data_IF_231422585195
#
_entry.id   IF_231422585195
#
_cell.length_a   1.000
_cell.length_b   1.000
_cell.length_c   1.000
_cell.angle_alpha   90.00
_cell.angle_beta   90.00
_cell.angle_gamma   90.00
#
_symmetry.space_group_name_H-M   'P 1'
#
loop_
_entity.id
_entity.type
_entity.pdbx_description
1 polymer ?
#
# COMPACT_ATOMS: atom_id res chain seq x y z
N UNK A 1 72.25 7.49 -72.95
CA UNK A 1 71.53 8.30 -73.70
C UNK A 1 70.29 7.79 -73.97
N UNK A 2 69.23 9.03 -73.43
CA UNK A 2 67.58 8.27 -73.52
C UNK A 2 67.05 9.17 -71.73
N UNK A 3 66.26 10.02 -72.22
CA UNK A 3 65.98 11.16 -71.51
C UNK A 3 64.27 10.73 -70.73
N UNK A 4 64.45 11.51 -70.19
CA UNK A 4 63.37 12.05 -69.26
C UNK A 4 61.90 11.38 -68.99
N UNK A 5 61.34 11.38 -67.90
CA UNK A 5 60.09 12.21 -67.86
C UNK A 5 59.42 12.01 -65.92
N UNK A 6 59.66 13.25 -65.91
CA UNK A 6 59.33 13.55 -64.55
C UNK A 6 57.76 13.93 -64.18
N UNK A 7 56.64 13.27 -63.60
CA UNK A 7 55.39 13.62 -63.47
C UNK A 7 54.92 13.89 -62.11
N UNK A 8 54.90 14.89 -61.46
CA UNK A 8 54.57 15.72 -60.20
C UNK A 8 52.83 15.46 -60.28
N UNK A 9 52.91 15.06 -59.20
CA UNK A 9 51.46 15.36 -58.96
C UNK A 9 50.95 15.41 -57.59
N UNK A 10 50.72 17.36 -57.95
CA UNK A 10 50.02 17.37 -56.69
C UNK A 10 49.18 17.20 -55.74
N UNK A 11 48.63 16.57 -54.53
CA UNK A 11 48.02 15.63 -54.56
C UNK A 11 47.23 17.61 -52.99
N UNK A 12 46.08 17.72 -53.52
CA UNK A 12 45.60 18.97 -52.73
C UNK A 12 45.51 18.66 -51.09
N UNK A 13 46.03 19.43 -50.07
CA UNK A 13 45.77 19.72 -48.99
C UNK A 13 43.80 19.86 -48.76
N UNK A 14 43.01 19.30 -48.55
CA UNK A 14 41.84 20.11 -48.28
C UNK A 14 41.69 19.73 -46.97
N UNK A 15 42.05 20.47 -45.72
CA UNK A 15 41.48 20.73 -44.66
C UNK A 15 40.03 20.87 -44.50
N UNK A 16 39.32 19.68 -44.60
CA UNK A 16 38.14 20.19 -44.23
C UNK A 16 37.71 19.97 -42.73
N UNK A 17 37.72 21.39 -42.54
CA UNK A 17 37.19 21.88 -41.00
C UNK A 17 35.78 21.24 -40.99
N UNK A 18 35.98 20.46 -40.28
CA UNK A 18 34.72 19.47 -39.72
C UNK A 18 34.42 20.28 -37.90
N UNK A 19 33.54 21.30 -38.12
CA UNK A 19 33.27 22.01 -37.05
C UNK A 19 32.64 20.37 -36.46
N UNK A 20 33.33 20.45 -35.46
CA UNK A 20 32.77 19.55 -34.33
C UNK A 20 31.53 20.39 -33.58
N UNK A 21 30.54 20.79 -33.98
CA UNK A 21 29.13 20.34 -33.67
C UNK A 21 29.23 19.61 -32.53
N UNK A 22 29.62 19.40 -31.45
CA UNK A 22 29.20 18.66 -30.24
C UNK A 22 28.47 19.12 -30.05
N UNK A 23 27.32 17.96 -29.88
CA UNK A 23 26.03 18.50 -29.12
C UNK A 23 26.08 18.25 -27.48
N UNK A 24 26.57 19.69 -27.10
CA UNK A 24 26.69 19.58 -25.60
C UNK A 24 25.22 19.35 -25.16
N UNK A 25 24.83 17.41 -24.55
CA UNK A 25 23.66 17.56 -23.78
C UNK A 25 23.84 18.25 -22.33
N UNK A 26 22.98 19.21 -22.00
CA UNK A 26 23.31 19.76 -20.73
C UNK A 26 23.37 18.65 -20.06
N UNK A 27 24.21 18.15 -19.27
CA UNK A 27 23.89 16.82 -18.35
C UNK A 27 23.63 17.40 -16.75
N UNK A 28 23.18 18.66 -16.74
CA UNK A 28 22.94 19.03 -15.79
C UNK A 28 20.93 18.68 -15.66
N UNK A 29 20.68 18.00 -14.19
CA UNK A 29 19.22 17.87 -14.32
C UNK A 29 18.42 19.28 -13.76
N UNK A 30 17.54 18.69 -14.77
CA UNK A 30 16.52 20.13 -13.78
C UNK A 30 16.12 20.63 -12.84
N UNK A 31 16.20 21.78 -12.35
CA UNK A 31 16.26 21.76 -10.86
C UNK A 31 14.89 21.52 -10.18
N UNK A 32 15.30 20.56 -9.03
CA UNK A 32 14.00 20.21 -8.51
C UNK A 32 12.81 21.33 -7.64
N UNK A 33 11.32 20.91 -8.23
CA UNK A 33 10.26 22.20 -7.78
C UNK A 33 10.98 22.72 -6.55
N UNK A 34 10.89 24.18 -5.44
CA UNK A 34 10.30 24.63 -4.55
C UNK A 34 9.25 23.55 -3.83
N UNK A 35 9.69 23.52 -2.59
CA UNK A 35 8.58 22.42 -1.48
C UNK A 35 7.48 23.74 -1.41
N UNK A 36 6.42 23.37 -1.66
CA UNK A 36 5.04 24.06 -1.15
C UNK A 36 5.26 24.22 0.56
N UNK A 37 5.20 25.27 1.29
CA UNK A 37 5.43 25.85 2.47
C UNK A 37 4.22 25.89 3.31
N UNK A 38 3.65 25.04 4.62
CA UNK A 38 2.17 25.26 4.47
C UNK A 38 2.67 25.56 6.59
N UNK A 39 1.58 26.27 6.73
CA UNK A 39 1.51 26.37 8.44
C UNK A 39 0.71 25.05 9.34
N UNK A 40 1.93 25.19 10.41
CA UNK A 40 1.90 24.36 10.99
C UNK A 40 2.33 22.68 10.96
N UNK A 41 2.47 22.15 12.21
CA UNK A 41 3.19 20.84 12.43
C UNK A 41 3.28 19.82 11.34
N UNK A 42 4.31 19.46 10.84
CA UNK A 42 4.35 18.09 9.96
C UNK A 42 2.76 17.17 10.39
N UNK A 43 2.08 16.14 9.81
CA UNK A 43 1.28 15.15 10.11
C UNK A 43 1.83 13.81 9.15
N UNK A 44 2.32 13.06 10.26
CA UNK A 44 2.77 11.80 9.51
C UNK A 44 2.05 10.96 9.78
N UNK A 45 0.69 11.95 10.33
CA UNK A 45 -0.32 10.59 9.49
C UNK A 45 -1.53 10.39 8.30
N UNK A 46 -0.43 11.54 7.98
CA UNK A 46 -1.29 11.86 6.28
C UNK A 46 0.08 11.46 5.35
N UNK A 47 0.92 10.86 5.22
CA UNK A 47 2.01 10.49 4.90
C UNK A 47 2.15 10.11 4.15
N UNK A 48 3.10 10.36 2.32
CA UNK A 48 2.74 9.62 1.32
C UNK A 48 3.40 8.56 0.71
N UNK A 49 4.36 7.84 1.96
CA UNK A 49 5.00 6.79 1.48
C UNK A 49 4.10 5.54 1.56
N UNK A 50 3.77 4.96 0.38
CA UNK A 50 2.07 3.96 0.37
C UNK A 50 2.55 2.53 1.13
N UNK A 51 2.87 2.22 2.20
CA UNK A 51 2.94 1.02 2.69
C UNK A 51 1.44 0.36 3.25
N UNK A 52 0.80 1.90 3.39
CA UNK A 52 -0.39 1.81 3.64
C UNK A 52 -1.56 1.59 2.66
N UNK A 53 -1.58 0.57 1.77
CA UNK A 53 -2.97 0.52 0.81
C UNK A 53 -4.10 1.10 1.42
N UNK A 54 -4.82 2.01 1.20
CA UNK A 54 -5.89 2.82 1.44
C UNK A 54 -6.91 1.32 1.22
N UNK A 55 -8.09 0.99 2.33
CA UNK A 55 -9.00 -0.39 1.73
C UNK A 55 -9.89 0.46 0.87
N UNK A 56 -10.15 -0.22 -0.55
CA UNK A 56 -10.90 0.24 -1.41
C UNK A 56 -12.09 0.47 -0.89
N UNK A 57 -12.86 2.14 -1.74
CA UNK A 57 -13.87 2.13 -1.50
C UNK A 57 -13.64 3.42 0.15
N UNK A 58 -12.50 3.63 1.06
CA UNK A 58 -12.56 4.70 1.70
C UNK A 58 -11.72 5.97 0.72
N UNK A 59 -12.41 6.93 0.73
CA UNK A 59 -11.92 8.19 0.05
C UNK A 59 -10.80 8.58 1.07
N UNK A 60 -10.19 9.38 1.02
CA UNK A 60 -9.24 10.01 1.75
C UNK A 60 -9.59 11.17 2.13
N UNK A 61 -9.80 10.49 3.27
CA UNK A 61 -10.65 12.19 4.09
C UNK A 61 -10.19 13.39 4.35
N UNK A 62 -8.79 13.34 4.51
CA UNK A 62 -7.84 14.73 4.65
C UNK A 62 -7.26 14.95 3.31
N UNK A 63 -7.32 16.12 3.10
CA UNK A 63 -6.22 16.68 2.16
C UNK A 63 -4.82 15.85 1.76
N UNK A 64 -4.58 15.93 0.32
CA UNK A 64 -2.84 15.62 0.39
C UNK A 64 -2.13 16.24 0.62
N UNK A 65 -0.96 15.56 1.29
CA UNK A 65 0.09 16.23 1.68
C UNK A 65 0.75 17.38 0.73
N UNK A 66 1.19 18.46 1.25
CA UNK A 66 2.24 19.34 0.13
C UNK A 66 2.77 19.02 -0.50
N UNK A 67 3.02 19.53 -1.60
CA UNK A 67 4.41 19.28 -2.71
C UNK A 67 5.79 19.12 -1.87
N UNK A 68 6.32 17.74 -2.62
CA UNK A 68 8.07 17.78 -1.69
C UNK A 68 8.49 18.65 -2.40
N UNK A 69 9.85 19.36 -2.31
CA UNK A 69 10.63 19.94 -2.87
C UNK A 69 11.56 20.46 -2.53
N UNK A 70 12.60 21.29 -3.34
CA UNK A 70 13.92 21.65 -2.60
C UNK A 70 13.50 22.90 -1.41
N UNK A 71 14.23 23.18 -0.76
CA UNK A 71 14.11 24.40 0.80
C UNK A 71 14.07 25.55 -0.23
N UNK A 72 13.20 26.14 -0.12
CA UNK A 72 12.99 27.85 -0.33
C UNK A 72 13.89 28.95 0.52
N UNK A 73 14.28 29.80 -0.36
CA UNK A 73 15.17 30.19 -0.53
C UNK A 73 14.54 30.64 0.87
N UNK A 74 15.62 31.43 2.04
CA UNK A 74 15.44 32.30 3.52
C UNK A 74 14.23 30.88 4.49
N UNK A 75 14.24 30.39 4.03
CA UNK A 75 13.53 28.97 4.85
C UNK A 75 14.70 28.35 5.87
N UNK A 76 14.68 28.47 7.21
CA UNK A 76 15.66 28.40 8.35
C UNK A 76 14.87 27.13 8.71
N UNK A 77 15.04 26.17 8.79
CA UNK A 77 14.68 25.52 9.55
C UNK A 77 15.00 25.00 11.19
N UNK A 78 14.20 24.98 12.25
CA UNK A 78 14.76 24.34 13.53
C UNK A 78 14.48 22.97 13.81
N UNK A 79 13.78 22.40 13.43
CA UNK A 79 14.07 20.93 13.55
C UNK A 79 13.86 20.16 11.85
N UNK A 80 13.50 18.52 12.22
CA UNK A 80 13.47 17.74 10.98
C UNK A 80 12.80 16.61 11.69
N UNK A 81 12.27 16.40 10.88
CA UNK A 81 10.74 15.33 11.09
C UNK A 81 11.27 13.89 10.16
N UNK A 82 10.99 12.93 10.33
CA UNK A 82 10.81 11.63 9.06
C UNK A 82 9.72 10.83 10.04
N UNK A 83 8.45 11.03 8.98
CA UNK A 83 7.57 9.99 9.33
C UNK A 83 8.01 8.57 7.99
N UNK A 84 8.16 7.50 9.18
CA UNK A 84 8.61 6.04 8.67
C UNK A 84 7.63 4.99 8.99
N UNK A 85 6.99 4.12 7.74
CA UNK A 85 6.44 3.04 8.03
C UNK A 85 6.79 2.49 9.04
N UNK A 86 5.90 1.85 9.62
CA UNK A 86 6.84 1.01 10.79
C UNK A 86 5.59 -0.58 11.20
N UNK A 87 6.44 -1.68 11.10
CA UNK A 87 5.19 -3.21 11.64
C UNK A 87 4.30 -2.72 12.93
N UNK A 88 5.03 -1.79 13.88
CA UNK A 88 4.79 -1.52 15.40
C UNK A 88 3.41 -1.36 15.29
N UNK A 89 2.53 -1.19 16.09
CA UNK A 89 1.14 -1.12 16.69
C UNK A 89 1.00 -0.34 17.61
N UNK A 90 -0.25 0.38 17.78
CA UNK A 90 -0.57 0.85 18.99
C UNK A 90 -1.93 0.64 19.12
N UNK A 91 -1.81 0.17 20.94
CA UNK A 91 -3.00 -0.30 21.80
C UNK A 91 -3.86 0.76 22.86
N UNK A 92 -5.39 1.18 22.36
CA UNK A 92 -5.37 2.00 23.04
C UNK A 92 -7.43 1.70 23.47
N UNK A 93 -7.71 2.66 23.94
CA UNK A 93 -9.30 2.14 24.27
C UNK A 93 -10.13 1.33 22.88
N UNK A 94 -10.01 2.31 22.04
CA UNK A 94 -10.61 1.93 20.49
C UNK A 94 -10.18 0.83 19.90
N UNK A 95 -9.06 0.38 19.89
CA UNK A 95 -8.81 -0.70 19.33
C UNK A 95 -6.80 -0.72 19.01
N UNK A 96 -6.57 -1.44 18.18
CA UNK A 96 -5.14 -1.25 17.83
C UNK A 96 -5.38 -0.51 16.25
N UNK A 97 -4.23 0.20 16.38
CA UNK A 97 -4.12 1.06 15.62
C UNK A 97 -2.76 0.60 14.69
N UNK A 98 -2.80 0.98 13.64
CA UNK A 98 -1.27 1.39 12.83
C UNK A 98 -0.54 2.07 12.93
N UNK A 99 0.75 1.96 13.59
CA UNK A 99 1.55 3.15 13.56
C UNK A 99 2.59 3.44 12.13
N UNK A 100 3.21 5.03 12.36
CA UNK A 100 4.48 5.47 11.93
C UNK A 100 5.04 5.91 12.99
N UNK A 101 6.65 5.50 12.46
CA UNK A 101 7.46 5.77 13.38
C UNK A 101 8.11 7.26 12.96
N UNK A 102 8.10 8.61 13.83
CA UNK A 102 8.47 9.41 13.90
C UNK A 102 9.61 9.64 14.60
N UNK A 103 10.17 10.57 14.22
CA UNK A 103 11.75 10.74 14.29
C UNK A 103 12.53 12.47 14.17
N UNK A 104 12.22 13.21 15.31
CA UNK A 104 12.88 13.73 15.51
C UNK A 104 14.27 14.59 15.60
N UNK A 105 14.52 15.44 14.62
CA UNK A 105 16.33 16.08 15.12
C UNK A 105 16.44 17.57 15.04
N UNK A 106 16.75 18.41 16.63
CA UNK A 106 16.85 19.50 16.50
C UNK A 106 18.52 19.93 15.87
N UNK A 107 19.21 19.18 16.28
CA UNK A 107 20.91 19.44 16.24
C UNK A 107 21.69 19.39 14.57
N UNK A 108 22.74 20.44 14.60
CA UNK A 108 23.16 19.97 12.78
C UNK A 108 22.44 20.27 11.75
N UNK A 109 21.47 20.62 11.50
CA UNK A 109 20.51 20.78 10.68
C UNK A 109 21.17 21.01 9.36
N UNK A 110 22.18 21.84 9.39
CA UNK A 110 22.92 22.97 7.93
C UNK A 110 23.39 21.44 7.42
N UNK A 111 24.06 20.44 8.19
CA UNK A 111 24.79 19.34 7.45
C UNK A 111 23.56 18.90 6.53
N UNK A 112 22.22 18.46 7.12
CA UNK A 112 21.23 18.24 6.40
C UNK A 112 20.95 18.51 5.29
N UNK A 113 20.34 20.13 5.44
CA UNK A 113 20.53 20.95 4.24
C UNK A 113 21.07 21.33 3.06
N UNK A 114 22.89 20.71 3.56
CA UNK A 114 23.41 20.36 2.72
C UNK A 114 23.76 19.04 1.42
N UNK A 115 23.29 17.90 2.34
CA UNK A 115 22.60 16.87 1.82
C UNK A 115 21.05 16.79 0.41
N UNK A 116 20.70 17.96 1.52
CA UNK A 116 19.12 17.55 0.22
C UNK A 116 19.09 18.91 -0.74
N UNK A 117 20.73 19.68 -0.29
CA UNK A 117 20.76 20.58 -1.65
C UNK A 117 21.54 19.89 -2.87
N UNK A 118 21.92 18.32 -2.89
CA UNK A 118 22.57 17.87 -3.52
C UNK A 118 21.70 17.76 -5.07
N UNK A 119 22.62 18.19 -6.27
CA UNK A 119 21.03 17.85 -7.44
C UNK A 119 20.86 16.55 -7.38
N UNK A 120 20.31 16.53 -8.09
CA UNK A 120 20.05 15.14 -8.58
C UNK A 120 20.85 14.28 -9.62
N UNK A 121 21.21 13.50 -9.95
CA UNK A 121 21.90 12.86 -11.12
C UNK A 121 21.06 13.05 -12.17
N UNK A 122 21.77 13.13 -13.39
CA UNK A 122 21.66 12.93 -14.49
C UNK A 122 22.81 12.14 -15.50
N UNK A 123 22.04 10.99 -16.45
CA UNK A 123 22.53 10.12 -17.05
C UNK A 123 23.47 9.35 -16.65
N UNK A 124 23.01 7.68 -16.11
CA UNK A 124 23.72 6.61 -16.16
C UNK A 124 24.12 5.73 -17.09
N UNK A 125 25.29 5.43 -16.85
CA UNK A 125 25.37 4.47 -18.38
C UNK A 125 24.77 2.85 -17.58
N UNK A 126 24.36 2.78 -16.34
CA UNK A 126 24.44 1.34 -15.55
C UNK A 126 22.70 1.05 -15.75
N UNK A 127 22.47 -0.39 -15.74
CA UNK A 127 20.97 -0.66 -15.61
C UNK A 127 20.79 -0.46 -14.36
N UNK A 128 19.63 0.15 -13.93
CA UNK A 128 18.58 0.70 -12.90
C UNK A 128 17.80 -1.09 -12.50
N UNK A 129 18.02 -1.25 -11.38
CA UNK A 129 17.50 -2.25 -10.67
C UNK A 129 16.20 -2.07 -10.37
N UNK A 130 15.46 -3.08 -10.24
CA UNK A 130 14.49 -3.21 -10.50
C UNK A 130 13.42 -2.97 -9.20
N UNK A 131 13.82 -2.98 -8.26
CA UNK A 131 13.48 -2.91 -7.04
C UNK A 131 12.06 -1.98 -6.21
N UNK A 132 11.40 -1.81 -6.18
CA UNK A 132 10.59 -0.63 -5.42
C UNK A 132 10.96 0.29 -4.18
N UNK A 133 12.24 1.33 -3.82
CA UNK A 133 12.30 1.65 -2.69
C UNK A 133 11.46 2.70 -2.05
N UNK A 134 11.32 2.37 -0.89
CA UNK A 134 9.66 2.73 0.09
C UNK A 134 11.12 3.95 0.69
N UNK A 135 10.58 5.64 0.29
CA UNK A 135 11.42 6.70 0.70
C UNK A 135 10.35 7.40 1.64
N UNK A 136 11.02 7.24 3.04
CA UNK A 136 9.77 7.89 4.12
C UNK A 136 9.99 9.67 4.18
N UNK A 137 8.38 10.13 4.29
CA UNK A 137 8.63 11.27 4.32
C UNK A 137 9.44 12.00 5.01
N UNK A 138 10.18 13.07 4.40
CA UNK A 138 10.94 14.09 5.33
C UNK A 138 10.81 15.25 5.47
N UNK A 139 10.23 16.06 7.04
CA UNK A 139 9.63 17.36 6.45
C UNK A 139 10.91 18.11 7.33
N UNK A 140 10.55 19.37 7.51
CA UNK A 140 11.76 20.89 7.69
C UNK A 140 10.39 21.23 8.09
N UNK A 141 10.98 22.06 9.81
CA UNK A 141 9.61 22.57 10.73
C UNK A 141 10.47 24.02 10.72
N UNK A 142 10.09 25.23 11.11
CA UNK A 142 10.61 25.99 11.55
C UNK A 142 10.38 27.14 12.95
N UNK A 143 10.80 27.83 13.60
CA UNK A 143 11.13 28.19 14.72
C UNK A 143 9.54 29.22 14.62
N UNK A 144 9.05 29.92 13.56
CA UNK A 144 8.02 30.62 13.09
C UNK A 144 6.72 29.29 12.83
N UNK A 145 6.68 28.16 13.25
CA UNK A 145 5.48 26.92 13.23
C UNK A 145 5.21 26.81 11.68
N UNK A 146 6.01 26.78 10.86
CA UNK A 146 5.72 26.55 9.24
C UNK A 146 6.49 25.35 8.82
N UNK A 147 6.25 24.64 8.21
CA UNK A 147 6.74 23.49 7.86
C UNK A 147 6.78 23.17 6.07
N UNK A 148 7.64 22.18 5.35
CA UNK A 148 7.45 21.70 4.50
C UNK A 148 8.19 20.29 3.88
N UNK A 149 7.48 19.71 3.06
CA UNK A 149 8.24 18.51 2.96
C UNK A 149 9.01 18.59 1.73
N UNK A 150 10.72 18.29 2.25
CA UNK A 150 11.56 17.96 1.61
C UNK A 150 11.92 16.85 0.74
N UNK A 151 12.15 17.36 -0.58
CA UNK A 151 12.45 15.71 -1.30
C UNK A 151 13.78 15.17 -1.52
N UNK A 152 13.66 14.19 -1.39
CA UNK A 152 15.21 12.97 -1.25
C UNK A 152 15.98 13.50 -2.38
N UNK A 153 17.43 13.87 -2.40
CA UNK A 153 17.97 13.97 -3.79
C UNK A 153 17.98 12.42 -4.80
N UNK A 154 17.60 12.39 -6.05
CA UNK A 154 18.21 10.89 -6.34
C UNK A 154 18.93 10.77 -7.34
N UNK A 155 19.39 9.36 -7.59
CA UNK A 155 20.22 9.02 -8.41
C UNK A 155 19.75 8.76 -10.08
N UNK A 156 20.37 8.80 -11.45
CA UNK A 156 19.21 8.32 -12.57
C UNK A 156 18.59 7.54 -12.74
N UNK A 157 18.61 6.56 -11.71
CA UNK A 157 17.30 5.52 -11.56
C UNK A 157 16.44 5.81 -10.96
N UNK A 158 16.04 7.20 -10.23
CA UNK A 158 15.23 7.49 -9.34
C UNK A 158 15.11 7.03 -8.05
N UNK A 159 16.32 6.61 -7.71
CA UNK A 159 16.28 5.98 -6.10
C UNK A 159 17.15 6.72 -5.47
N UNK A 160 16.79 7.10 -4.28
CA UNK A 160 17.26 8.19 -3.33
C UNK A 160 18.74 8.38 -3.30
N UNK A 161 19.54 9.45 -3.16
CA UNK A 161 21.32 9.60 -2.68
C UNK A 161 21.33 9.31 -1.63
N UNK A 162 22.48 8.12 -1.12
CA UNK A 162 22.49 7.97 0.06
C UNK A 162 22.97 9.13 0.97
N UNK A 163 23.60 10.27 0.49
CA UNK A 163 23.89 11.18 1.74
C UNK A 163 23.10 11.54 2.30
N UNK A 164 21.75 12.13 2.02
CA UNK A 164 21.10 12.33 3.01
C UNK A 164 20.36 11.47 4.35
N UNK A 165 20.86 10.23 3.78
CA UNK A 165 20.24 9.14 4.64
C UNK A 165 21.72 8.61 5.91
N UNK A 166 22.69 8.95 4.75
CA UNK A 166 24.19 8.85 6.31
C UNK A 166 24.24 10.24 6.94
N UNK A 167 23.22 11.41 6.61
CA UNK A 167 23.51 12.39 7.73
C UNK A 167 22.35 12.15 8.42
N UNK A 168 21.57 11.74 8.28
CA UNK A 168 20.15 11.60 9.47
C UNK A 168 20.34 10.61 10.21
N UNK A 169 21.40 9.37 9.87
CA UNK A 169 21.25 8.10 10.84
C UNK A 169 23.17 8.65 11.64
N UNK A 170 23.58 9.74 11.59
CA UNK A 170 24.57 10.47 12.06
C UNK A 170 24.20 11.38 13.19
N UNK A 171 22.85 12.22 13.13
CA UNK A 171 22.59 13.17 13.74
C UNK A 171 21.67 12.39 15.02
N UNK A 172 22.02 13.09 16.26
CA UNK A 172 21.51 12.75 17.66
C UNK A 172 20.21 13.14 17.25
N UNK A 173 19.03 11.80 17.79
CA UNK A 173 17.82 12.10 17.82
C UNK A 173 17.48 12.50 19.07
N UNK A 174 16.69 13.47 18.60
CA UNK A 174 15.82 14.39 20.23
C UNK A 174 14.76 13.90 20.46
N UNK A 175 13.72 12.97 19.43
CA UNK A 175 12.72 12.01 20.44
C UNK A 175 12.17 11.22 19.47
N UNK A 176 11.73 10.05 19.52
CA UNK A 176 11.23 9.23 18.83
C UNK A 176 9.83 8.89 19.02
N UNK A 177 8.67 8.92 18.45
CA UNK A 177 6.95 8.43 19.11
C UNK A 177 6.48 7.87 18.09
N UNK A 178 5.64 6.83 18.20
CA UNK A 178 4.09 6.33 17.41
C UNK A 178 3.40 7.10 17.02
N UNK A 179 2.71 7.28 15.73
CA UNK A 179 1.94 8.20 15.55
C UNK A 179 1.02 7.22 14.82
N UNK A 180 -0.11 7.25 15.52
CA UNK A 180 -1.55 6.46 15.36
C UNK A 180 -2.08 6.67 14.29
N UNK A 181 -1.96 6.58 12.59
CA UNK A 181 -2.71 6.18 11.59
C UNK A 181 -4.37 5.68 10.95
N UNK A 182 -4.47 4.76 10.87
CA UNK A 182 -5.92 3.71 10.91
C UNK A 182 -5.97 2.58 12.20
N UNK A 183 -6.82 2.62 12.29
CA UNK A 183 -7.64 1.78 13.35
C UNK A 183 -7.76 0.11 12.41
N UNK A 184 -6.57 -0.40 12.94
CA UNK A 184 -6.75 -1.41 12.34
C UNK A 184 -7.36 -2.38 12.47
N UNK A 185 -7.82 -2.57 14.11
CA UNK A 185 -8.62 -3.71 14.64
C UNK A 185 -9.39 -3.03 15.64
N UNK A 186 -10.77 -2.52 15.94
CA UNK A 186 -11.36 -2.01 16.88
C UNK A 186 -11.41 -3.16 17.90
N UNK A 187 -11.66 -2.31 19.15
CA UNK A 187 -11.07 -2.93 21.15
C UNK A 187 -12.47 -4.40 20.39
N UNK A 188 -13.34 -4.09 20.28
CA UNK A 188 -14.81 -5.38 20.17
C UNK A 188 -14.06 -6.29 19.85
N UNK A 189 -13.61 -6.37 18.68
CA UNK A 189 -13.13 -7.12 17.58
C UNK A 189 -11.96 -7.82 18.16
N UNK A 190 -10.65 -7.38 18.71
CA UNK A 190 -9.81 -7.73 19.70
C UNK A 190 -10.28 -8.59 20.39
N UNK A 191 -11.34 -7.55 21.26
CA UNK A 191 -11.66 -8.64 22.70
C UNK A 191 -11.96 -10.22 22.15
N UNK A 192 -12.52 -10.37 21.39
CA UNK A 192 -13.33 -11.65 20.32
C UNK A 192 -12.74 -12.35 19.69
N UNK A 193 -11.44 -11.63 19.40
CA UNK A 193 -10.09 -12.64 18.86
C UNK A 193 -10.66 -12.86 17.18
N UNK A 194 -11.59 -11.94 16.37
CA UNK A 194 -12.00 -11.34 15.34
C UNK A 194 -11.38 -10.52 14.68
N UNK A 195 -11.46 -10.62 13.74
CA UNK A 195 -10.97 -9.13 12.99
C UNK A 195 -11.88 -8.26 12.20
N UNK A 196 -11.60 -7.33 12.29
CA UNK A 196 -12.58 -5.72 12.02
C UNK A 196 -13.26 -6.35 10.49
N UNK A 197 -12.62 -6.43 9.90
CA UNK A 197 -12.87 -6.90 8.25
C UNK A 197 -12.83 -8.36 7.68
N UNK A 198 -13.52 -8.56 7.46
CA UNK A 198 -12.96 -10.09 6.17
C UNK A 198 -13.36 -9.82 4.78
N UNK A 199 -13.15 -11.20 4.21
CA UNK A 199 -14.08 -10.86 2.89
C UNK A 199 -14.21 -12.62 2.77
N UNK A 200 -15.40 -12.62 1.85
CA UNK A 200 -15.52 -13.69 1.72
C UNK A 200 -14.29 -14.50 0.30
N UNK A 201 -13.63 -15.66 0.58
CA UNK A 201 -13.10 -16.40 -0.17
C UNK A 201 -13.39 -16.47 -1.66
N UNK A 202 -13.70 -15.84 -2.59
CA UNK A 202 -14.11 -16.30 -3.84
C UNK A 202 -13.09 -16.50 -4.76
N UNK A 203 -11.86 -16.27 -4.47
CA UNK A 203 -10.65 -16.01 -5.93
C UNK A 203 -9.54 -17.33 -5.27
N UNK A 204 -9.75 -17.98 -4.22
CA UNK A 204 -8.30 -18.31 -3.84
C UNK A 204 -8.81 -19.96 -4.35
N UNK A 205 -9.15 -20.06 -5.75
CA UNK A 205 -8.85 -21.16 -6.87
C UNK A 205 -7.08 -21.87 -7.28
N UNK A 206 -6.31 -20.93 -6.60
CA UNK A 206 -5.04 -21.51 -6.49
C UNK A 206 -4.98 -22.69 -5.78
N UNK A 207 -5.41 -24.07 -6.75
CA UNK A 207 -4.76 -25.36 -6.44
C UNK A 207 -3.17 -25.28 -5.53
N UNK A 208 -3.71 -25.92 -4.12
CA UNK A 208 -2.56 -26.26 -3.16
C UNK A 208 -2.35 -25.61 -1.72
N UNK A 209 -3.70 -24.98 -1.08
CA UNK A 209 -3.71 -24.21 0.00
C UNK A 209 -4.61 -24.71 1.05
N UNK A 210 -4.09 -26.21 1.73
CA UNK A 210 -4.71 -26.79 2.53
C UNK A 210 -6.22 -27.14 2.41
N UNK A 211 -6.13 -28.73 2.01
CA UNK A 211 -7.63 -29.15 2.38
C UNK A 211 -7.85 -30.13 3.19
N UNK A 212 -7.60 -29.12 4.11
CA UNK A 212 -7.30 -30.13 5.31
C UNK A 212 -8.60 -28.95 6.55
N UNK A 213 -9.98 -29.23 6.72
CA UNK A 213 -10.62 -29.06 7.63
C UNK A 213 -10.61 -28.63 8.87
N UNK A 214 -10.67 -27.66 9.48
CA UNK A 214 -10.73 -27.45 10.93
C UNK A 214 -11.43 -28.12 11.52
N UNK A 215 -10.22 -29.03 13.08
CA UNK A 215 -10.45 -29.29 14.03
C UNK A 215 -12.28 -29.05 14.44
N UNK A 216 -13.33 -29.80 14.86
CA UNK A 216 -14.41 -29.30 15.37
C UNK A 216 -14.10 -28.73 16.43
N UNK A 217 -13.24 -28.62 17.51
CA UNK A 217 -12.98 -28.44 18.70
C UNK A 217 -12.89 -27.26 18.72
N UNK A 218 -11.59 -26.79 17.31
CA UNK A 218 -11.47 -25.44 17.59
C UNK A 218 -12.60 -24.23 17.09
N UNK A 219 -13.59 -24.74 16.63
CA UNK A 219 -14.81 -24.34 16.64
C UNK A 219 -15.60 -23.84 17.46
N UNK A 220 -15.08 -22.63 18.97
CA UNK A 220 -15.55 -22.24 19.41
C UNK A 220 -16.49 -21.23 19.07
N UNK A 221 -16.30 -19.65 18.49
CA UNK A 221 -17.13 -18.88 17.70
C UNK A 221 -17.01 -18.79 16.75
N UNK A 222 -18.20 -17.97 16.24
CA UNK A 222 -18.31 -17.21 15.03
C UNK A 222 -18.20 -15.83 14.75
N UNK A 223 -17.77 -14.89 14.22
CA UNK A 223 -17.49 -13.89 14.11
C UNK A 223 -18.25 -13.29 12.84
N UNK A 224 -19.10 -12.49 13.06
CA UNK A 224 -20.31 -12.24 12.49
C UNK A 224 -19.99 -10.58 11.73
N UNK A 225 -20.00 -10.75 10.62
CA UNK A 225 -19.65 -9.33 9.28
C UNK A 225 -20.88 -8.83 8.23
N UNK A 226 -20.90 -7.91 8.34
CA UNK A 226 -22.29 -6.89 7.83
C UNK A 226 -21.69 -6.30 6.40
N UNK A 227 -22.26 -6.65 5.35
CA UNK A 227 -21.62 -6.25 4.32
C UNK A 227 -21.89 -4.80 3.78
N UNK A 228 -21.31 -4.31 3.44
CA UNK A 228 -22.09 -2.77 2.84
C UNK A 228 -22.55 -2.85 1.68
N UNK A 229 -23.76 -2.53 1.30
CA UNK A 229 -24.26 -2.07 0.20
C UNK A 229 -23.97 -1.45 -1.35
N UNK A 230 -23.21 -2.13 -2.20
CA UNK A 230 -22.26 -1.82 -3.21
C UNK A 230 -22.69 0.14 -3.26
N UNK A 231 -21.45 0.88 -3.18
CA UNK A 231 -22.15 2.11 -3.41
C UNK A 231 -22.35 1.86 -5.15
N UNK A 232 -23.31 3.19 -5.14
CA UNK A 232 -23.84 3.27 -6.63
C UNK A 232 -23.13 3.65 -7.45
N UNK A 233 -22.47 3.51 -8.67
CA UNK A 233 -21.83 3.21 -9.62
C UNK A 233 -21.63 5.04 -9.75
N UNK A 234 -20.25 5.71 -9.20
CA UNK A 234 -19.62 6.71 -9.49
C UNK A 234 -20.38 7.17 -10.98
N UNK A 235 -21.31 7.48 -11.02
CA UNK A 235 -21.99 8.62 -12.36
C UNK A 235 -21.04 9.47 -12.81
N UNK A 236 -19.66 8.93 -13.74
CA UNK A 236 -19.02 9.53 -14.15
C UNK A 236 -19.22 10.50 -15.29
N UNK A 237 -19.45 12.10 -14.57
CA UNK A 237 -19.98 13.55 -15.44
C UNK A 237 -19.40 12.67 -17.06
N UNK A 238 -20.02 12.62 -18.18
CA UNK A 238 -19.80 12.26 -19.70
C UNK A 238 -18.72 13.09 -20.17
N UNK A 239 -18.88 14.12 -19.54
CA UNK A 239 -17.75 15.47 -19.87
C UNK A 239 -16.47 16.04 -19.03
N UNK A 240 -15.95 14.75 -18.58
CA UNK A 240 -14.45 14.89 -17.86
C UNK A 240 -13.52 15.10 -18.62
N UNK A 241 -12.78 15.84 -18.55
CA UNK A 241 -11.90 16.36 -20.01
C UNK A 241 -10.37 15.49 -19.35
N UNK A 242 -10.39 14.60 -18.68
CA UNK A 242 -9.82 13.67 -18.24
C UNK A 242 -9.51 12.63 -18.94
N UNK A 243 -9.96 12.32 -20.57
CA UNK A 243 -10.61 11.37 -21.19
C UNK A 243 -9.04 11.01 -21.62
N UNK A 244 -9.27 9.38 -21.76
CA UNK A 244 -8.48 8.26 -22.47
C UNK A 244 -7.14 8.52 -22.08
N UNK A 245 -6.37 7.93 -20.80
CA UNK A 245 -4.92 8.09 -20.85
C UNK A 245 -3.93 6.84 -19.96
N UNK A 246 -4.51 6.64 -18.99
CA UNK A 246 -4.63 5.46 -17.97
C UNK A 246 -5.48 4.40 -17.19
N UNK A 247 -6.55 4.46 -18.45
CA UNK A 247 -7.15 2.99 -17.80
C UNK A 247 -6.09 2.08 -18.04
N UNK A 248 -5.73 1.24 -16.92
CA UNK A 248 -5.24 -0.40 -17.08
C UNK A 248 -6.53 -1.08 -17.59
N UNK A 249 -6.70 -1.48 -19.22
CA UNK A 249 -7.29 -1.90 -19.53
C UNK A 249 -7.16 -3.31 -19.07
N UNK A 250 -8.04 -4.07 -18.36
CA UNK A 250 -8.07 -5.28 -17.88
C UNK A 250 -8.81 -5.76 -19.03
N UNK A 251 -7.59 -6.94 -19.52
CA UNK A 251 -8.02 -7.96 -20.47
C UNK A 251 -9.44 -8.35 -21.04
N UNK A 252 -9.69 -7.55 -22.03
CA UNK A 252 -10.77 -8.18 -22.12
C UNK A 252 -10.94 -9.66 -22.13
N UNK A 253 -11.88 -10.39 -21.35
CA UNK A 253 -12.39 -11.51 -21.19
C UNK A 253 -12.46 -12.31 -19.66
N UNK A 254 -11.56 -11.19 -18.76
CA UNK A 254 -11.58 -11.85 -16.81
C UNK A 254 -12.96 -11.04 -16.34
N UNK A 255 -13.90 -11.65 -16.06
CA UNK A 255 -14.36 -11.62 -15.23
C UNK A 255 -13.78 -10.68 -13.99
N UNK A 256 -13.96 -9.70 -13.75
CA UNK A 256 -14.10 -8.76 -11.94
C UNK A 256 -15.40 -9.13 -11.24
N UNK A 257 -14.88 -10.35 -10.71
CA UNK A 257 -16.41 -10.77 -9.67
C UNK A 257 -15.57 -9.74 -9.03
N UNK A 258 -16.67 -9.05 -7.71
CA UNK A 258 -16.57 -7.88 -7.16
C UNK A 258 -15.33 -8.76 -5.47
N UNK A 259 -14.70 -8.31 -5.10
CA UNK A 259 -14.26 -8.64 -3.31
C UNK A 259 -15.56 -8.13 -2.57
N UNK A 260 -16.51 -9.23 -2.08
CA UNK A 260 -17.67 -8.61 -0.70
C UNK A 260 -16.05 -9.10 0.38
N UNK A 261 -16.66 -7.66 0.92
CA UNK A 261 -15.37 -6.94 2.31
C UNK A 261 -16.98 -6.80 3.33
N UNK A 262 -16.86 -7.07 4.68
CA UNK A 262 -17.75 -6.60 5.46
C UNK A 262 -16.97 -6.40 6.67
N UNK A 263 -17.42 -5.70 7.26
CA UNK A 263 -17.64 -5.61 9.09
C UNK A 263 -18.07 -5.67 9.80
N UNK A 264 -16.95 -6.40 11.01
CA UNK A 264 -17.28 -6.90 12.38
C UNK A 264 -18.76 -6.05 12.90
N UNK A 265 -19.46 -6.86 13.25
CA UNK A 265 -20.57 -6.79 14.10
C UNK A 265 -20.56 -7.10 15.45
N UNK A 266 -20.42 -8.77 15.74
CA UNK A 266 -20.73 -9.58 16.60
C UNK A 266 -20.05 -10.57 16.76
N UNK A 267 -19.70 -10.92 17.77
CA UNK A 267 -19.41 -12.65 17.99
C UNK A 267 -20.75 -13.60 18.21
N UNK A 268 -20.47 -14.39 17.81
CA UNK A 268 -21.93 -16.19 18.23
C UNK A 268 -20.87 -17.03 19.12
N UNK A 269 -20.73 -17.44 20.48
CA UNK A 269 -20.63 -18.51 21.12
C UNK A 269 -20.95 -19.63 20.11
N UNK A 270 -20.36 -20.71 20.32
CA UNK A 270 -20.82 -22.20 19.16
C UNK A 270 -21.33 -22.73 20.48
N UNK A 271 -22.39 -23.43 20.32
CA UNK A 271 -22.87 -24.74 21.37
C UNK A 271 -21.72 -26.15 21.07
N UNK A 272 -22.08 -26.55 22.26
CA UNK A 272 -21.57 -27.97 21.51
C UNK A 272 -22.30 -28.52 20.78
N UNK A 273 -21.38 -29.29 20.14
CA UNK A 273 -22.03 -30.05 18.67
C UNK A 273 -21.89 -28.87 17.47
N UNK A 274 -21.91 -27.58 17.43
CA UNK A 274 -22.40 -26.95 16.52
C UNK A 274 -21.08 -26.99 15.65
N UNK A 275 -19.67 -27.25 15.93
CA UNK A 275 -18.82 -27.57 15.67
C UNK A 275 -18.77 -28.72 14.29
N UNK A 276 -18.52 -29.72 15.04
CA UNK A 276 -18.89 -31.03 14.10
C UNK A 276 -19.51 -31.23 13.01
N UNK A 277 -21.03 -30.22 13.09
CA UNK A 277 -22.11 -30.02 12.27
C UNK A 277 -21.68 -29.55 11.32
N UNK A 278 -20.65 -28.17 11.34
CA UNK A 278 -20.27 -27.36 10.60
C UNK A 278 -19.22 -28.64 9.78
N UNK A 279 -18.42 -28.94 9.84
CA UNK A 279 -17.19 -29.59 9.78
C UNK A 279 -17.83 -31.07 8.38
N UNK A 280 -18.71 -31.39 9.16
CA UNK A 280 -19.54 -32.51 8.54
C UNK A 280 -20.09 -31.48 7.07
N UNK A 281 -20.47 -30.50 7.39
CA UNK A 281 -21.13 -29.96 5.53
C UNK A 281 -19.80 -29.35 5.08
N UNK A 282 -18.50 -28.84 5.63
CA UNK A 282 -17.90 -28.50 4.86
C UNK A 282 -17.16 -29.93 4.22
N UNK A 283 -17.38 -30.89 4.64
CA UNK A 283 -16.25 -31.88 4.10
C UNK A 283 -17.44 -32.73 3.01
N UNK A 284 -19.05 -32.55 2.50
CA UNK A 284 -19.54 -32.47 1.34
C UNK A 284 -19.07 -31.90 0.11
N UNK A 285 -19.46 -32.95 -1.05
CA UNK A 285 -18.99 -31.98 -2.05
C UNK A 285 -19.48 -30.86 -2.32
N UNK A 286 -18.57 -30.30 -3.30
CA UNK A 286 -19.02 -28.51 -3.81
C UNK A 286 -20.37 -28.68 -4.89
N UNK A 287 -20.97 -27.73 -4.54
CA UNK A 287 -22.73 -28.24 -5.18
C UNK A 287 -22.18 -26.43 -6.09
N UNK A 288 -22.12 -27.14 -7.68
CA UNK A 288 -21.94 -26.00 -8.45
C UNK A 288 -22.95 -25.46 -9.07
N UNK A 289 -24.17 -25.62 -8.41
CA UNK A 289 -25.16 -24.66 -8.28
C UNK A 289 -24.97 -23.38 -7.42
N UNK A 290 -24.68 -23.34 -6.21
CA UNK A 290 -24.00 -22.30 -5.22
C UNK A 290 -22.78 -22.01 -5.62
N UNK A 291 -21.91 -22.08 -6.92
CA UNK A 291 -20.80 -21.66 -7.35
C UNK A 291 -21.42 -20.34 -8.20
N UNK A 292 -22.62 -20.31 -8.80
CA UNK A 292 -23.51 -19.90 -9.73
C UNK A 292 -24.47 -18.80 -9.80
N UNK A 293 -24.38 -19.04 -7.99
CA UNK A 293 -25.71 -18.00 -7.58
C UNK A 293 -25.14 -16.92 -7.52
N UNK A 294 -25.86 -15.55 -8.02
CA UNK A 294 -25.29 -14.33 -7.84
C UNK A 294 -26.38 -13.65 -6.95
N UNK A 295 -26.84 -14.14 -5.59
CA UNK A 295 -27.52 -13.52 -4.65
C UNK A 295 -27.02 -12.69 -3.78
N UNK A 296 -25.90 -11.60 -3.78
CA UNK A 296 -25.51 -10.84 -2.74
C UNK A 296 -25.70 -11.38 -1.36
N UNK A 297 -24.98 -11.95 -0.30
CA UNK A 297 -25.43 -11.77 0.87
C UNK A 297 -24.71 -10.41 1.89
N UNK A 298 -25.41 -10.25 2.40
CA UNK A 298 -25.52 -8.82 3.30
C UNK A 298 -25.22 -8.77 4.75
N UNK A 299 -24.64 -10.36 4.63
CA UNK A 299 -23.87 -10.61 6.21
C UNK A 299 -23.46 -11.97 5.94
N UNK A 300 -22.53 -12.37 6.66
CA UNK A 300 -21.73 -13.90 6.65
C UNK A 300 -20.56 -13.63 7.90
N UNK A 301 -20.27 -14.76 7.93
CA UNK A 301 -19.48 -15.68 9.17
C UNK A 301 -18.62 -16.12 8.74
N UNK A 302 -17.42 -15.72 9.49
CA UNK A 302 -15.66 -16.45 9.81
C UNK A 302 -15.28 -17.19 10.68
N UNK A 303 -15.18 -18.26 10.90
CA UNK A 303 -14.85 -19.07 12.08
C UNK A 303 -13.00 -19.06 12.37
N UNK A 304 -12.93 -18.26 13.35
CA UNK A 304 -11.58 -18.15 13.57
C UNK A 304 -10.57 -19.58 13.84
N UNK A 305 -9.72 -19.86 13.69
CA UNK A 305 -8.71 -21.44 13.79
C UNK A 305 -8.02 -21.02 14.94
N UNK A 306 -7.89 -19.93 15.36
CA UNK A 306 -6.69 -19.77 16.82
C UNK A 306 -7.49 -18.89 18.00
N UNK A 307 -7.18 -19.70 19.33
CA UNK A 307 -6.97 -18.45 20.63
C UNK A 307 -7.08 -17.02 20.51
N UNK A 308 -8.65 -16.12 21.55
CA UNK A 308 -8.08 -14.86 21.51
C UNK A 308 -6.82 -14.21 21.03
N UNK A 309 -6.51 -12.99 20.98
CA UNK A 309 -4.60 -13.06 21.31
C UNK A 309 -4.12 -12.76 20.18
N UNK A 310 -4.35 -14.25 19.22
CA UNK A 310 -3.02 -14.88 18.51
C UNK A 310 -2.89 -13.45 17.48
N UNK A 311 -1.11 -13.15 17.44
CA UNK A 311 -1.21 -12.24 16.40
C UNK A 311 -0.79 -12.27 14.88
N UNK A 312 -1.19 -13.49 14.59
CA UNK A 312 -0.72 -14.11 13.51
C UNK A 312 -2.14 -14.27 12.40
N UNK A 313 -2.65 -13.19 11.66
CA UNK A 313 -3.84 -13.13 10.34
C UNK A 313 -3.79 -14.22 9.20
N UNK A 314 -4.55 -15.80 10.20
CA UNK A 314 -4.84 -16.52 9.26
C UNK A 314 -6.09 -16.39 8.43
N UNK A 315 -6.14 -16.53 7.37
CA UNK A 315 -7.13 -16.57 6.49
C UNK A 315 -7.96 -17.47 6.86
N UNK A 316 -9.55 -17.57 7.28
CA UNK A 316 -10.34 -18.62 8.00
C UNK A 316 -10.40 -19.57 7.21
N UNK A 317 -10.62 -20.82 7.80
CA UNK A 317 -10.49 -22.13 6.96
C UNK A 317 -12.06 -22.51 6.56
N UNK A 318 -13.11 -21.97 7.18
CA UNK A 318 -14.11 -22.01 7.21
C UNK A 318 -14.89 -20.29 6.92
N UNK A 319 -15.58 -20.17 6.07
CA UNK A 319 -16.63 -18.90 6.00
C UNK A 319 -17.74 -19.19 5.27
N UNK A 320 -19.21 -18.64 5.79
CA UNK A 320 -20.79 -19.10 5.99
C UNK A 320 -21.56 -17.70 5.69
N UNK A 321 -21.98 -17.73 4.55
CA UNK A 321 -22.70 -16.82 4.40
C UNK A 321 -24.13 -16.83 4.72
N UNK A 322 -25.05 -16.33 5.89
CA UNK A 322 -26.20 -16.10 6.57
C UNK A 322 -27.22 -15.37 5.50
N UNK A 323 -27.33 -15.02 4.86
CA UNK A 323 -28.21 -14.63 3.57
C UNK A 323 -27.63 -15.03 2.49
N UNK A 324 -28.17 -14.26 1.56
CA UNK A 324 -27.89 -14.48 -0.15
C UNK A 324 -27.70 -16.08 -0.55
N UNK A 325 -26.39 -16.40 -0.29
CA UNK A 325 -26.84 -17.84 -1.42
C UNK A 325 -26.62 -19.09 -0.12
N UNK A 326 -26.79 -18.62 0.75
CA UNK A 326 -26.39 -19.62 1.96
C UNK A 326 -25.54 -21.05 1.98
N UNK A 327 -24.05 -20.12 1.40
CA UNK A 327 -23.05 -20.88 1.20
C UNK A 327 -22.09 -21.49 2.68
N UNK A 328 -21.40 -22.30 2.57
CA UNK A 328 -20.38 -22.68 3.53
C UNK A 328 -19.43 -22.63 2.62
N UNK A 329 -18.29 -22.13 2.46
CA UNK A 329 -17.17 -21.78 1.71
C UNK A 329 -15.87 -22.34 3.09
N UNK A 330 -14.91 -22.96 2.10
CA UNK A 330 -13.76 -23.53 3.02
C UNK A 330 -12.97 -23.60 1.55
N UNK A 331 -10.95 -23.47 2.36
CA UNK A 331 -9.92 -22.85 1.61
C UNK A 331 -9.78 -23.94 0.55
N UNK A 332 -10.40 -24.64 0.38
CA UNK A 332 -10.38 -25.65 -1.00
C UNK A 332 -11.03 -24.54 -2.61
N UNK A 333 -11.73 -23.45 -1.64
CA UNK A 333 -12.61 -22.98 -2.72
C UNK A 333 -13.98 -23.02 -3.41
N UNK A 334 -14.42 -24.33 -2.94
CA UNK A 334 -15.92 -25.25 -2.71
C UNK A 334 -17.23 -24.45 -2.27
N UNK A 335 -18.09 -24.47 -2.82
CA UNK A 335 -19.18 -24.09 -2.15
C UNK A 335 -20.52 -25.18 -1.79
N UNK A 336 -20.60 -25.53 -0.54
CA UNK A 336 -21.49 -26.36 0.03
C UNK A 336 -22.78 -25.28 0.49
N UNK A 337 -23.91 -26.23 0.93
CA UNK A 337 -24.73 -25.50 1.15
C UNK A 337 -24.80 -25.57 2.73
N UNK A 338 -25.26 -23.99 3.34
CA UNK A 338 -25.19 -24.47 4.66
C UNK A 338 -26.71 -24.55 5.04
N UNK A 339 -26.54 -25.79 6.32
CA UNK A 339 -27.91 -25.95 6.61
C UNK A 339 -28.53 -24.95 7.13
N UNK A 340 -29.81 -24.90 6.85
CA UNK A 340 -30.87 -23.25 7.32
C UNK A 340 -31.09 -23.34 9.38
N UNK A 341 -30.94 -24.44 9.87
CA UNK A 341 -30.62 -24.71 11.09
C UNK A 341 -29.46 -24.22 11.64
N UNK A 342 -28.31 -24.80 11.12
CA UNK A 342 -27.07 -23.86 11.77
C UNK A 342 -27.33 -22.52 11.12
N UNK A 343 -27.52 -21.88 10.00
CA UNK A 343 -27.86 -20.60 9.90
C UNK A 343 -28.31 -19.97 10.64
N UNK A 344 -29.42 -19.97 11.22
CA UNK A 344 -30.60 -19.77 12.19
C UNK A 344 -30.03 -19.68 13.91
N UNK A 345 -28.71 -20.66 14.39
CA UNK A 345 -28.18 -20.57 15.51
C UNK A 345 -27.00 -19.14 14.98
N UNK A 346 -26.53 -19.17 13.79
CA UNK A 346 -25.54 -18.03 13.71
C UNK A 346 -26.18 -16.42 13.58
N UNK A 347 -27.35 -16.66 12.96
CA UNK A 347 -28.05 -15.52 12.77
C UNK A 347 -27.99 -14.66 14.45
N UNK A 348 -28.47 -15.60 15.30
CA UNK A 348 -29.00 -14.93 16.58
C UNK A 348 -30.15 -14.77 16.83
#
# INVERSE_FOLDING_TARGET
MGRLSTTTTTGAVLAVLLATAGCAFDTTAPPRPVAEVVDGAPDCALSADAWIVPEPGTAPSAPPPPLAGSVPEGFTPDSAVRCAGTTDSVDDADGRWSARLETTWTDDLDRLLSALAVPDETGGSGMCTADMEIVPDLWLTSADGRSMRAAWPLTACGKTLPGTHDVLDALPVEEERLVRVSLVQSRAALDAGCSMQASLPWMLGGSGIATELPDPSDLDRACVYAVAPPLPDPTVPADSPFGAGSGSAAAPGMPTKSVTSGTFTRVVPLADGVGPRLVLAAGQPSTPGLERCDATATSFVTFPDHAPGSSLPTDPRLTAELDGCGRLLTSDGGARSLPEDLAGLLRG
#
